data_IF_535020541370
#
_entry.id   IF_535020541370
#
_cell.length_a   1.000
_cell.length_b   1.000
_cell.length_c   1.000
_cell.angle_alpha   90.00
_cell.angle_beta   90.00
_cell.angle_gamma   90.00
#
_symmetry.space_group_name_H-M   'P 1'
#
loop_
_entity.id
_entity.type
_entity.pdbx_description
1 polymer ?
#
# COMPACT_ATOMS: atom_id res chain seq x y z
N UNK A 1 8.20 -31.47 -3.73
CA UNK A 1 9.43 -30.42 -3.25
C UNK A 1 10.15 -30.04 -4.36
N UNK A 2 9.55 -28.52 -4.55
CA UNK A 2 10.62 -28.09 -5.26
C UNK A 2 10.91 -27.01 -4.57
N UNK A 3 12.33 -26.64 -4.07
CA UNK A 3 12.82 -25.60 -3.32
C UNK A 3 13.44 -24.75 -4.66
N UNK A 4 12.34 -23.42 -4.60
CA UNK A 4 12.82 -22.18 -5.44
C UNK A 4 14.34 -21.33 -4.34
N UNK A 5 15.17 -21.19 -5.34
CA UNK A 5 16.63 -21.08 -4.61
C UNK A 5 16.24 -19.38 -5.24
N UNK A 6 16.15 -18.69 -4.51
CA UNK A 6 16.31 -17.23 -4.67
C UNK A 6 18.00 -16.87 -4.81
N UNK A 7 18.33 -16.43 -6.02
CA UNK A 7 19.82 -16.15 -6.23
C UNK A 7 19.62 -14.57 -6.23
N UNK A 8 20.12 -14.22 -5.29
CA UNK A 8 20.21 -12.97 -4.55
C UNK A 8 21.85 -12.38 -5.38
N UNK A 9 21.26 -11.54 -7.23
CA UNK A 9 22.35 -10.82 -7.73
C UNK A 9 23.03 -9.70 -6.85
N UNK A 10 24.05 -10.08 -5.90
CA UNK A 10 24.66 -9.03 -5.24
C UNK A 10 25.73 -8.36 -6.76
N UNK A 11 25.15 -7.24 -6.91
CA UNK A 11 26.35 -6.48 -7.74
C UNK A 11 27.55 -6.16 -7.18
N UNK A 12 28.37 -6.61 -7.08
CA UNK A 12 29.76 -5.93 -6.42
C UNK A 12 30.47 -4.40 -7.20
N UNK A 13 29.93 -3.40 -6.82
CA UNK A 13 30.74 -2.05 -7.25
C UNK A 13 31.81 -2.51 -6.51
N UNK A 14 32.43 -2.44 -7.98
CA UNK A 14 34.56 -2.08 -7.82
C UNK A 14 34.76 -0.76 -7.35
N UNK A 15 34.85 -0.45 -6.18
CA UNK A 15 35.52 0.39 -5.64
C UNK A 15 36.65 1.29 -5.90
N UNK A 16 36.96 1.66 -7.25
CA UNK A 16 38.39 2.08 -7.29
C UNK A 16 38.58 2.88 -6.15
N UNK A 17 39.73 3.15 -5.48
CA UNK A 17 39.67 4.24 -4.45
C UNK A 17 40.45 5.43 -5.26
N UNK A 18 39.69 6.19 -5.79
CA UNK A 18 39.94 7.72 -5.86
C UNK A 18 40.35 8.96 -4.77
N UNK A 19 41.31 9.24 -5.08
CA UNK A 19 41.48 10.44 -3.54
C UNK A 19 40.14 11.14 -3.17
N UNK A 20 40.43 11.16 -2.03
CA UNK A 20 38.85 11.93 -1.06
C UNK A 20 38.67 12.79 -1.86
N UNK A 21 37.63 12.82 -3.25
CA UNK A 21 36.72 14.14 -3.19
C UNK A 21 35.83 14.42 -2.35
N UNK A 22 35.77 16.10 -2.04
CA UNK A 22 34.18 16.51 -1.52
C UNK A 22 33.45 15.91 -2.33
N UNK A 23 31.97 14.96 -1.63
CA UNK A 23 31.03 15.18 -2.24
C UNK A 23 30.00 14.20 -0.94
N UNK A 24 28.40 14.66 -1.95
CA UNK A 24 27.27 13.87 -1.40
C UNK A 24 27.25 12.68 -2.08
N UNK A 25 27.08 11.76 -1.48
CA UNK A 25 26.77 10.53 -2.02
C UNK A 25 25.07 9.80 -1.75
N UNK A 26 24.54 9.54 -2.58
CA UNK A 26 22.69 9.20 -1.94
C UNK A 26 22.56 7.46 -2.08
N UNK A 27 21.36 7.47 -1.82
CA UNK A 27 21.13 5.90 -1.35
C UNK A 27 20.67 5.61 -3.11
N UNK A 28 21.46 4.71 -3.96
CA UNK A 28 21.43 4.41 -5.32
C UNK A 28 19.60 4.23 -5.48
N UNK A 29 19.03 3.58 -5.08
CA UNK A 29 17.36 2.94 -5.27
C UNK A 29 16.75 2.40 -3.62
N UNK A 30 15.85 2.52 -3.80
CA UNK A 30 15.17 2.44 -3.11
C UNK A 30 13.77 1.71 -3.06
N UNK A 31 13.02 0.93 -2.65
CA UNK A 31 11.80 -0.06 -2.81
C UNK A 31 10.57 0.33 -2.28
N UNK A 32 9.42 0.86 -2.34
CA UNK A 32 8.43 1.66 -1.85
C UNK A 32 6.89 0.97 -2.27
N UNK A 33 6.01 0.83 -1.29
CA UNK A 33 4.92 0.24 -1.30
C UNK A 33 4.27 1.91 -1.95
N UNK A 34 2.71 1.59 -3.21
CA UNK A 34 1.83 2.80 -2.51
C UNK A 34 1.68 2.88 -1.38
N UNK A 35 1.06 4.35 -1.24
CA UNK A 35 1.13 5.22 -0.11
C UNK A 35 1.98 4.61 0.58
N UNK A 36 2.91 3.93 0.14
CA UNK A 36 4.40 3.42 1.69
C UNK A 36 5.65 5.10 1.61
N UNK A 37 5.99 4.44 2.57
CA UNK A 37 7.30 5.66 2.74
C UNK A 37 8.81 4.56 2.70
N UNK A 38 9.77 5.20 2.17
CA UNK A 38 11.37 5.02 2.22
C UNK A 38 11.82 5.78 2.62
N UNK A 39 13.53 5.18 3.00
CA UNK A 39 14.30 6.27 4.16
C UNK A 39 15.57 6.40 2.84
N UNK A 40 15.98 7.71 2.70
CA UNK A 40 17.06 7.89 1.62
C UNK A 40 18.33 8.27 2.77
N UNK A 41 19.39 7.79 2.49
CA UNK A 41 20.85 8.31 3.21
C UNK A 41 21.72 8.83 2.34
N UNK A 42 21.91 10.33 2.94
CA UNK A 42 22.94 11.06 2.20
C UNK A 42 24.24 10.73 3.21
N UNK A 43 25.31 9.92 2.15
CA UNK A 43 26.68 10.29 2.84
C UNK A 43 27.46 11.32 2.33
N UNK A 44 28.43 12.35 3.66
CA UNK A 44 29.49 13.10 2.86
C UNK A 44 31.01 12.32 3.27
N UNK A 45 31.57 12.43 1.57
CA UNK A 45 32.62 12.67 1.92
C UNK A 45 33.52 14.15 1.74
N UNK A 46 34.34 14.77 2.74
CA UNK A 46 34.42 15.75 3.17
C UNK A 46 36.11 16.09 3.73
N UNK A 47 36.18 17.04 3.40
CA UNK A 47 37.65 17.68 3.90
C UNK A 47 37.82 18.12 5.14
N UNK A 48 38.24 18.28 6.08
CA UNK A 48 37.84 18.73 7.21
C UNK A 48 37.51 20.12 7.66
N UNK A 49 37.13 21.08 6.70
CA UNK A 49 37.21 22.53 6.57
C UNK A 49 35.54 22.56 6.28
N UNK A 50 34.93 21.96 5.73
CA UNK A 50 33.74 21.90 5.06
C UNK A 50 32.88 21.99 6.03
N UNK A 51 32.02 22.84 6.22
CA UNK A 51 30.80 23.97 7.05
C UNK A 51 29.52 23.54 6.38
N UNK A 52 28.81 23.31 5.05
CA UNK A 52 27.82 23.79 4.82
C UNK A 52 28.01 23.14 3.28
N UNK A 53 26.92 22.38 3.46
CA UNK A 53 26.12 21.73 1.76
C UNK A 53 24.79 22.33 1.30
N UNK A 54 24.55 21.87 0.01
CA UNK A 54 23.36 22.34 -0.27
C UNK A 54 22.91 21.59 -1.57
N UNK A 55 21.49 20.69 -1.57
CA UNK A 55 21.27 20.37 -3.15
C UNK A 55 19.86 20.36 -3.48
N UNK A 56 18.96 20.28 -4.43
CA UNK A 56 17.75 20.48 -5.03
C UNK A 56 17.45 19.06 -5.68
N UNK A 57 16.22 18.73 -5.15
CA UNK A 57 15.46 17.48 -5.64
C UNK A 57 14.35 17.97 -6.73
N UNK A 58 14.63 17.41 -8.09
CA UNK A 58 13.00 16.75 -8.67
C UNK A 58 12.56 15.87 -8.22
N UNK A 59 11.17 16.10 -7.86
CA UNK A 59 10.82 14.57 -7.40
C UNK A 59 10.09 14.54 -8.32
N UNK A 60 9.70 13.31 -9.01
CA UNK A 60 8.79 12.65 -10.22
C UNK A 60 7.05 12.59 -9.64
N UNK A 61 6.42 12.78 -10.08
CA UNK A 61 5.07 12.51 -10.20
C UNK A 61 4.55 11.24 -8.65
N UNK A 62 3.92 11.87 -8.06
CA UNK A 62 3.48 10.84 -7.16
C UNK A 62 4.38 10.07 -5.96
N UNK A 63 5.40 11.64 -6.04
CA UNK A 63 5.95 10.96 -4.81
C UNK A 63 6.57 12.95 -4.01
N UNK A 64 7.20 12.61 -3.02
CA UNK A 64 7.30 13.57 -1.85
C UNK A 64 7.80 13.52 -0.52
N UNK A 65 8.89 14.42 -0.35
CA UNK A 65 9.23 14.34 0.68
C UNK A 65 8.44 14.06 2.19
N UNK A 66 8.60 13.58 2.91
CA UNK A 66 7.84 13.50 4.66
C UNK A 66 7.78 14.53 5.10
N UNK A 67 6.79 15.44 5.53
CA UNK A 67 6.62 16.23 6.12
C UNK A 67 5.94 15.97 7.47
N UNK A 68 6.23 16.64 8.58
CA UNK A 68 5.41 16.88 9.99
C UNK A 68 4.08 17.59 9.72
N UNK A 69 3.76 17.48 10.51
CA UNK A 69 1.62 17.99 10.79
C UNK A 69 1.65 19.52 10.68
N UNK A 70 3.08 20.64 10.61
CA UNK A 70 2.67 21.87 10.07
C UNK A 70 3.00 21.79 8.43
N UNK A 71 3.45 21.33 8.18
CA UNK A 71 3.88 20.68 6.64
C UNK A 71 5.38 20.82 6.32
N UNK A 72 6.34 21.11 7.07
CA UNK A 72 7.45 21.43 7.25
C UNK A 72 8.03 19.96 6.61
N UNK A 73 9.00 19.60 5.80
CA UNK A 73 9.65 18.73 5.27
C UNK A 73 10.30 18.15 6.37
N UNK A 74 10.67 17.06 6.71
CA UNK A 74 11.74 16.19 7.86
C UNK A 74 13.26 15.94 7.15
N UNK A 75 14.15 15.82 7.25
CA UNK A 75 15.51 15.95 6.91
C UNK A 75 16.28 15.99 8.74
N UNK A 76 16.85 14.95 8.73
CA UNK A 76 17.61 14.41 10.23
C UNK A 76 19.10 14.15 10.02
N UNK A 77 19.56 15.00 10.43
CA UNK A 77 21.12 14.81 10.62
C UNK A 77 21.74 14.31 11.38
N UNK A 78 23.03 13.42 10.82
CA UNK A 78 23.25 12.69 11.93
C UNK A 78 24.17 13.47 13.11
N UNK A 79 23.53 13.18 14.63
CA UNK A 79 23.89 13.76 15.09
C UNK A 79 26.19 13.90 15.45
N UNK A 80 26.10 12.66 15.08
CA UNK A 80 27.75 12.32 15.36
C UNK A 80 28.47 13.24 14.53
N UNK A 81 28.23 13.66 13.94
CA UNK A 81 28.70 14.63 12.19
C UNK A 81 28.20 16.07 12.47
N UNK A 82 27.65 16.78 14.01
CA UNK A 82 27.23 17.90 13.96
C UNK A 82 27.38 18.44 15.11
N UNK A 83 27.84 19.78 15.37
CA UNK A 83 27.86 20.27 16.56
C UNK A 83 26.31 21.61 16.28
N UNK A 84 26.47 22.51 15.88
CA UNK A 84 25.33 23.62 15.75
C UNK A 84 24.80 23.51 13.98
N UNK A 85 25.18 22.72 13.42
CA UNK A 85 24.21 22.40 11.93
C UNK A 85 22.61 22.43 12.04
N UNK A 86 21.88 22.79 11.11
CA UNK A 86 20.67 22.88 10.93
C UNK A 86 20.20 22.50 9.57
N UNK A 87 18.94 21.84 9.31
CA UNK A 87 18.78 22.10 7.85
C UNK A 87 17.84 23.26 7.49
N UNK A 88 17.88 23.82 6.72
CA UNK A 88 16.72 24.32 5.98
C UNK A 88 16.30 23.97 4.97
N UNK A 89 15.27 23.32 4.73
CA UNK A 89 14.32 23.19 3.10
C UNK A 89 12.99 23.92 2.71
N UNK A 90 13.18 24.30 1.62
CA UNK A 90 11.39 24.60 1.29
C UNK A 90 11.31 24.19 -0.48
N UNK A 91 10.31 23.97 -1.01
CA UNK A 91 9.66 23.93 -2.50
C UNK A 91 10.25 25.32 -3.06
N UNK A 92 11.18 25.02 -3.99
CA UNK A 92 10.97 26.60 -5.16
C UNK A 92 9.89 26.88 -5.71
N UNK A 93 9.93 28.36 -6.40
CA UNK A 93 8.90 28.24 -7.57
C UNK A 93 8.89 27.51 -8.80
N UNK A 94 9.81 26.75 -9.12
CA UNK A 94 9.99 26.05 -10.13
C UNK A 94 9.92 24.62 -9.70
N UNK A 95 8.97 23.81 -8.95
CA UNK A 95 9.01 23.11 -7.91
C UNK A 95 9.70 22.10 -7.05
N UNK A 96 11.06 22.36 -7.45
CA UNK A 96 12.41 21.71 -6.89
C UNK A 96 11.86 21.89 -5.35
N UNK A 97 13.02 20.34 -4.25
CA UNK A 97 12.75 20.90 -3.12
C UNK A 97 14.47 20.82 -2.79
N UNK A 98 14.67 22.20 -2.49
CA UNK A 98 15.77 23.21 -2.42
C UNK A 98 16.51 22.07 -0.46
N UNK A 99 17.07 22.14 -0.29
CA UNK A 99 17.98 21.76 1.21
C UNK A 99 19.00 22.29 1.05
N UNK A 100 19.47 22.56 2.14
CA UNK A 100 20.40 23.57 2.97
C UNK A 100 20.75 23.21 3.83
N UNK A 101 22.03 22.85 4.66
CA UNK A 101 22.39 22.55 5.67
C UNK A 101 24.01 22.89 6.26
N UNK A 102 24.10 23.92 7.01
CA UNK A 102 24.79 24.83 7.63
C UNK A 102 25.09 25.37 9.21
N UNK A 103 26.05 25.27 9.68
CA UNK A 103 26.67 25.95 10.71
C UNK A 103 26.16 27.38 11.20
N UNK A 104 25.84 27.67 11.98
CA UNK A 104 25.43 28.87 12.50
C UNK A 104 27.01 30.04 12.74
N UNK A 105 27.59 29.24 13.68
CA UNK A 105 29.07 29.68 14.07
C UNK A 105 30.34 28.88 13.50
N UNK A 106 30.09 28.76 11.82
CA UNK A 106 30.82 28.46 11.33
C UNK A 106 31.74 27.33 11.01
N UNK A 107 31.36 26.36 12.13
CA UNK A 107 31.88 25.09 12.28
C UNK A 107 32.06 24.23 11.50
N UNK A 108 33.24 23.26 11.03
CA UNK A 108 32.89 22.43 9.74
C UNK A 108 32.44 21.05 10.55
N UNK A 109 31.63 20.31 9.26
CA UNK A 109 31.46 19.46 10.02
C UNK A 109 32.57 18.28 10.96
N UNK A 110 32.22 17.57 11.58
CA UNK A 110 32.67 16.25 12.74
C UNK A 110 33.07 15.02 11.79
N UNK A 111 34.63 14.88 11.48
CA UNK A 111 34.40 13.78 10.60
C UNK A 111 34.81 14.16 9.09
N UNK A 112 35.27 12.84 8.34
CA UNK A 112 35.48 13.06 6.88
C UNK A 112 34.84 12.32 5.86
N UNK A 113 34.28 11.47 6.75
CA UNK A 113 32.97 10.09 5.44
C UNK A 113 31.88 9.90 6.61
N UNK A 114 30.83 9.34 5.84
CA UNK A 114 29.60 8.43 6.38
C UNK A 114 28.49 9.28 6.02
N UNK A 115 27.58 8.81 6.93
CA UNK A 115 26.33 9.14 6.65
C UNK A 115 26.09 10.86 7.69
N UNK A 116 25.64 11.99 6.96
CA UNK A 116 25.35 13.01 7.04
C UNK A 116 24.08 13.30 7.18
N UNK A 117 22.92 12.66 6.30
CA UNK A 117 21.89 13.32 6.61
C UNK A 117 20.72 11.76 6.14
N UNK A 118 19.75 11.73 6.19
CA UNK A 118 18.21 11.09 6.28
C UNK A 118 17.38 12.05 6.25
N UNK A 119 16.12 11.46 5.23
CA UNK A 119 15.13 11.65 4.90
C UNK A 119 13.98 10.64 4.40
N UNK A 120 12.97 10.98 4.37
CA UNK A 120 11.97 9.84 4.10
C UNK A 120 11.11 10.15 2.59
N UNK A 121 10.85 9.49 1.51
CA UNK A 121 9.90 10.04 1.01
C UNK A 121 8.67 9.25 0.69
N UNK A 122 7.50 9.76 0.24
CA UNK A 122 6.24 8.90 0.47
C UNK A 122 5.86 8.48 -1.03
N UNK A 123 5.29 7.62 -1.51
CA UNK A 123 4.69 7.62 -2.89
C UNK A 123 3.01 7.94 -2.00
N UNK A 124 2.23 8.17 -3.30
CA UNK A 124 1.05 8.00 -2.96
C UNK A 124 0.17 7.05 -3.64
N UNK A 125 -1.00 6.83 -3.17
CA UNK A 125 -1.65 5.36 -3.73
C UNK A 125 -2.10 4.66 -4.88
N UNK A 126 -1.36 5.46 -5.69
CA UNK A 126 -1.51 5.50 -7.16
C UNK A 126 -0.44 5.22 -7.92
N UNK A 127 0.69 5.57 -7.29
CA UNK A 127 2.43 5.07 -7.34
C UNK A 127 2.50 3.57 -8.16
N UNK A 128 3.39 3.76 -9.02
CA UNK A 128 4.10 2.41 -9.62
C UNK A 128 4.57 2.82 -10.51
N UNK A 129 5.82 1.50 -11.00
CA UNK A 129 6.74 1.54 -11.26
C UNK A 129 8.17 1.85 -10.68
N UNK A 130 9.12 2.68 -11.55
CA UNK A 130 10.76 3.26 -11.44
C UNK A 130 10.80 4.42 -12.18
N UNK A 131 10.75 5.51 -10.91
CA UNK A 131 11.14 6.60 -11.38
C UNK A 131 12.24 7.43 -10.83
N UNK A 132 12.46 8.18 -10.91
CA UNK A 132 14.31 8.46 -10.36
C UNK A 132 13.80 10.30 -9.75
N UNK A 133 14.46 10.24 -8.59
CA UNK A 133 14.65 11.64 -7.94
C UNK A 133 15.88 12.22 -8.83
N UNK A 134 16.09 13.41 -9.13
CA UNK A 134 17.11 13.82 -9.84
C UNK A 134 17.62 14.69 -9.19
N UNK A 135 18.58 14.62 -8.03
CA UNK A 135 19.61 15.31 -6.90
C UNK A 135 20.06 16.31 -8.63
N UNK A 136 20.19 17.72 -8.06
CA UNK A 136 20.93 18.44 -8.76
C UNK A 136 21.24 19.52 -8.04
N UNK A 137 22.09 20.67 -8.57
CA UNK A 137 22.79 21.83 -7.49
C UNK A 137 23.70 21.57 -6.72
N UNK A 138 23.90 20.38 -6.64
CA UNK A 138 25.06 19.97 -5.43
C UNK A 138 26.53 20.88 -5.05
N UNK A 139 26.52 21.58 -3.89
CA UNK A 139 27.55 22.07 -3.75
C UNK A 139 28.16 21.93 -2.16
N UNK A 140 28.90 22.62 -2.02
CA UNK A 140 29.49 22.45 -0.39
C UNK A 140 30.36 23.57 -0.58
N UNK A 141 30.36 23.74 0.69
CA UNK A 141 31.44 25.02 1.67
C UNK A 141 32.42 25.14 2.43
N UNK A 142 33.32 25.84 2.37
CA UNK A 142 34.23 25.51 3.65
C UNK A 142 33.68 26.70 4.63
N UNK A 143 34.16 26.43 6.18
CA UNK A 143 34.10 27.31 7.37
C UNK A 143 34.22 28.70 6.72
N UNK A 144 35.14 29.25 5.85
CA UNK A 144 35.25 30.56 5.35
C UNK A 144 34.34 30.95 4.34
N UNK A 145 33.34 30.12 4.02
CA UNK A 145 32.44 30.39 3.05
C UNK A 145 32.82 30.24 1.32
N UNK A 146 34.12 29.79 1.18
CA UNK A 146 34.39 29.27 -0.11
C UNK A 146 33.99 27.91 -0.50
N UNK A 147 33.44 28.26 -1.96
CA UNK A 147 33.44 27.30 -2.91
C UNK A 147 33.77 25.82 -3.05
N UNK A 148 33.51 24.83 -2.91
CA UNK A 148 34.15 23.33 -3.30
C UNK A 148 33.85 22.90 -4.13
N UNK A 149 35.15 22.19 -5.40
CA UNK A 149 34.63 21.79 -6.38
C UNK A 149 34.08 19.88 -6.03
N UNK A 150 32.53 20.15 -5.89
CA UNK A 150 32.12 18.47 -6.00
C UNK A 150 31.20 17.93 -7.57
N UNK A 151 31.16 16.86 -7.17
CA UNK A 151 29.71 16.33 -7.79
C UNK A 151 28.37 16.98 -8.34
N UNK A 152 27.79 17.72 -9.36
CA UNK A 152 26.69 18.15 -9.37
C UNK A 152 25.52 18.30 -9.14
N UNK A 153 25.29 16.48 -9.96
CA UNK A 153 24.08 16.07 -10.07
C UNK A 153 24.39 14.29 -9.29
N UNK A 154 23.16 13.96 -8.64
CA UNK A 154 22.96 12.10 -8.15
C UNK A 154 21.75 12.27 -8.78
N UNK A 155 21.36 11.02 -8.84
CA UNK A 155 19.83 10.34 -9.55
C UNK A 155 19.84 9.23 -8.51
N UNK A 156 18.25 9.11 -7.36
CA UNK A 156 18.13 7.82 -6.66
C UNK A 156 16.84 7.50 -7.46
N UNK A 157 16.93 5.87 -7.69
CA UNK A 157 15.68 5.40 -8.14
C UNK A 157 15.18 4.99 -6.64
N UNK A 158 13.66 5.05 -7.32
CA UNK A 158 12.51 4.95 -6.62
C UNK A 158 11.72 3.77 -7.31
N UNK A 159 11.68 2.60 -6.31
CA UNK A 159 10.95 1.57 -7.11
C UNK A 159 9.41 1.34 -6.62
N UNK A 160 8.56 1.43 -7.36
CA UNK A 160 7.42 1.32 -6.97
C UNK A 160 6.79 -0.23 -7.51
N UNK A 161 5.66 -0.19 -7.37
CA UNK A 161 4.72 -1.75 -7.31
C UNK A 161 5.05 -2.06 -9.08
N UNK A 162 5.07 -2.70 -9.66
CA UNK A 162 5.16 -2.81 -11.13
C UNK A 162 3.65 -2.65 -11.69
N UNK A 163 2.79 -3.45 -10.82
CA UNK A 163 0.85 -2.86 -10.80
C UNK A 163 0.38 -2.06 -9.99
N UNK A 164 -0.71 -1.32 -9.88
CA UNK A 164 -1.11 -0.90 -8.49
C UNK A 164 -2.17 -1.85 -8.23
N UNK A 165 -2.55 -2.39 -7.34
CA UNK A 165 -3.94 -3.39 -6.81
C UNK A 165 -5.00 -2.68 -6.77
N UNK A 166 -5.64 -3.10 -7.37
CA UNK A 166 -7.39 -2.24 -8.27
C UNK A 166 -8.07 -2.96 -7.09
N UNK A 167 -7.76 -2.04 -6.48
CA UNK A 167 -9.26 -2.41 -5.22
C UNK A 167 -10.76 -2.98 -5.28
N UNK A 168 -11.39 -4.24 -4.88
CA UNK A 168 -12.59 -3.85 -4.86
C UNK A 168 -13.53 -3.08 -4.47
N UNK A 169 -14.61 -2.83 -5.48
CA UNK A 169 -15.56 -1.96 -5.05
C UNK A 169 -17.04 -2.11 -4.88
N UNK A 170 -17.08 -2.99 -4.84
CA UNK A 170 -18.61 -4.23 -4.26
C UNK A 170 -18.26 -5.43 -4.78
N UNK A 171 -19.28 -5.91 -4.00
CA UNK A 171 -19.42 -7.86 -4.25
C UNK A 171 -21.14 -7.98 -4.52
N UNK A 172 -21.35 -8.81 -5.15
CA UNK A 172 -23.18 -9.48 -5.21
C UNK A 172 -22.89 -10.76 -5.18
N UNK A 173 -24.18 -11.72 -4.90
CA UNK A 173 -24.03 -12.98 -5.17
C UNK A 173 -25.47 -13.36 -6.33
N UNK A 174 -25.04 -14.33 -6.99
CA UNK A 174 -25.93 -14.45 -7.86
C UNK A 174 -27.89 -14.88 -7.83
N UNK A 175 -27.87 -15.06 -6.69
CA UNK A 175 -29.06 -15.68 -6.23
C UNK A 175 -29.16 -14.85 -5.02
N UNK A 176 -30.74 -14.23 -4.68
CA UNK A 176 -31.47 -13.97 -3.83
C UNK A 176 -31.51 -14.87 -2.34
N UNK A 177 -31.93 -16.06 -2.72
CA UNK A 177 -31.94 -17.37 -1.87
C UNK A 177 -31.99 -18.79 -2.57
N UNK A 178 -31.73 -19.67 -2.14
CA UNK A 178 -31.86 -20.82 -2.54
C UNK A 178 -33.00 -21.86 -1.30
N UNK A 179 -33.95 -22.54 -1.54
CA UNK A 179 -34.74 -23.25 -1.17
C UNK A 179 -34.18 -24.73 -1.65
N UNK A 180 -33.91 -25.57 -0.20
CA UNK A 180 -32.98 -26.90 0.07
C UNK A 180 -33.38 -28.03 0.65
N UNK A 181 -33.80 -29.16 0.34
CA UNK A 181 -34.18 -30.22 2.01
C UNK A 181 -32.58 -30.05 2.57
N UNK A 182 -32.75 -30.89 4.13
CA UNK A 182 -32.05 -31.66 4.86
C UNK A 182 -31.12 -32.38 4.10
N UNK A 183 -29.41 -32.11 4.16
CA UNK A 183 -28.58 -32.94 3.42
C UNK A 183 -28.77 -32.67 1.35
N UNK A 184 -29.25 -31.74 0.97
CA UNK A 184 -29.31 -30.98 -0.29
C UNK A 184 -28.33 -30.29 -0.15
N UNK A 185 -28.00 -29.42 -1.41
CA UNK A 185 -26.76 -28.56 -1.53
C UNK A 185 -27.31 -27.58 -2.63
N UNK A 186 -26.90 -26.13 -2.68
CA UNK A 186 -26.72 -25.25 -3.31
C UNK A 186 -26.08 -24.29 -3.84
N UNK A 187 -24.82 -23.90 -4.95
CA UNK A 187 -23.91 -23.07 -5.41
C UNK A 187 -24.22 -21.86 -4.83
N UNK A 188 -23.97 -20.83 -4.39
CA UNK A 188 -24.32 -19.27 -4.32
C UNK A 188 -22.79 -18.99 -5.19
N UNK A 189 -22.91 -18.01 -5.92
CA UNK A 189 -21.37 -17.74 -6.71
C UNK A 189 -21.29 -16.49 -6.40
N UNK A 190 -20.11 -15.77 -5.49
CA UNK A 190 -19.90 -14.29 -5.21
C UNK A 190 -19.33 -13.85 -6.69
N UNK A 191 -19.68 -12.60 -6.82
CA UNK A 191 -19.19 -11.52 -8.11
C UNK A 191 -18.82 -10.49 -7.50
N UNK A 192 -17.36 -10.19 -7.62
CA UNK A 192 -16.36 -9.38 -6.80
C UNK A 192 -16.27 -8.31 -8.22
N UNK A 193 -16.54 -6.66 -7.97
CA UNK A 193 -16.00 -6.18 -9.21
C UNK A 193 -15.25 -4.56 -8.72
N UNK A 194 -14.46 -4.18 -9.22
CA UNK A 194 -14.26 -4.93 -10.36
C UNK A 194 -13.68 -5.81 -10.71
N UNK A 195 -13.97 -6.49 -12.11
CA UNK A 195 -13.51 -7.98 -12.49
C UNK A 195 -12.08 -7.83 -12.39
N UNK A 196 -11.37 -6.72 -12.99
CA UNK A 196 -10.20 -6.51 -12.79
C UNK A 196 -8.98 -6.36 -11.14
N UNK A 197 -9.74 -6.68 -10.13
CA UNK A 197 -9.74 -6.68 -8.98
C UNK A 197 -8.41 -7.28 -8.61
N UNK A 198 -7.61 -6.59 -7.88
CA UNK A 198 -6.24 -7.52 -7.66
C UNK A 198 -6.40 -8.67 -6.78
N UNK A 199 -7.47 -9.05 -5.99
CA UNK A 199 -7.62 -9.67 -4.45
C UNK A 199 -9.29 -10.01 -5.00
N UNK A 200 -9.66 -10.87 -5.73
CA UNK A 200 -11.38 -11.79 -5.82
C UNK A 200 -11.67 -12.34 -4.69
N UNK A 201 -10.61 -12.87 -4.20
CA UNK A 201 -10.94 -13.62 -3.07
C UNK A 201 -11.64 -13.07 -2.20
N UNK A 202 -13.07 -14.50 -1.42
CA UNK A 202 -14.68 -13.92 -0.77
C UNK A 202 -14.21 -15.11 0.40
N UNK A 203 -14.84 -14.54 1.71
CA UNK A 203 -15.01 -15.32 2.85
C UNK A 203 -16.61 -15.50 2.74
N UNK A 204 -16.90 -16.55 2.92
CA UNK A 204 -18.27 -17.17 3.17
C UNK A 204 -18.39 -17.27 4.81
N UNK A 205 -19.39 -16.99 4.80
CA UNK A 205 -20.29 -17.14 6.99
C UNK A 205 -21.61 -17.52 6.65
N UNK A 206 -22.56 -18.48 7.48
CA UNK A 206 -23.69 -18.60 7.49
C UNK A 206 -23.93 -18.00 8.77
N UNK A 207 -25.00 -17.48 9.11
CA UNK A 207 -25.39 -17.06 10.48
C UNK A 207 -26.02 -17.92 11.23
N UNK A 208 -26.16 -19.11 11.03
CA UNK A 208 -26.44 -20.30 11.57
C UNK A 208 -26.01 -22.02 10.89
N UNK A 209 -25.01 -21.82 11.17
CA UNK A 209 -24.64 -23.46 10.61
C UNK A 209 -25.34 -25.11 10.99
N UNK A 210 -26.47 -24.80 12.23
CA UNK A 210 -26.64 -25.59 12.79
C UNK A 210 -27.84 -25.79 11.38
N UNK A 211 -28.50 -24.88 10.76
CA UNK A 211 -29.54 -25.15 9.96
C UNK A 211 -28.93 -25.01 8.70
N UNK A 212 -27.79 -24.35 8.19
CA UNK A 212 -27.37 -24.64 6.61
C UNK A 212 -25.76 -23.99 6.92
N UNK A 213 -24.92 -24.89 6.27
CA UNK A 213 -23.49 -24.63 5.96
C UNK A 213 -23.25 -23.86 5.20
N UNK A 214 -21.76 -23.69 4.77
CA UNK A 214 -21.32 -23.19 3.62
C UNK A 214 -20.06 -23.39 3.33
N UNK A 215 -19.17 -23.67 2.36
CA UNK A 215 -17.89 -24.10 2.04
C UNK A 215 -17.28 -22.79 1.59
N UNK A 216 -16.14 -22.90 1.54
CA UNK A 216 -15.05 -21.98 0.62
C UNK A 216 -15.23 -21.48 -0.39
N UNK A 217 -16.29 -22.61 -1.27
CA UNK A 217 -16.35 -22.51 -2.78
C UNK A 217 -18.04 -21.66 -2.62
N UNK A 218 -18.76 -21.47 -1.67
CA UNK A 218 -19.78 -20.77 -1.77
C UNK A 218 -20.81 -21.87 -1.87
N UNK A 219 -20.70 -23.20 -1.90
CA UNK A 219 -21.47 -24.69 -1.56
C UNK A 219 -22.20 -24.45 -0.04
N UNK A 220 -23.58 -24.44 -0.26
CA UNK A 220 -24.43 -24.08 0.62
C UNK A 220 -25.26 -25.75 0.67
N UNK A 221 -25.18 -25.92 2.12
CA UNK A 221 -25.74 -27.36 2.62
C UNK A 221 -26.78 -27.25 3.86
N UNK A 222 -27.73 -27.79 3.63
CA UNK A 222 -29.24 -27.68 4.48
C UNK A 222 -28.76 -28.59 5.44
N UNK A 223 -28.94 -28.66 6.92
CA UNK A 223 -28.31 -29.55 7.94
C UNK A 223 -29.86 -29.17 8.48
N UNK A 224 -30.46 -28.66 9.14
CA UNK A 224 -32.15 -28.49 9.30
C UNK A 224 -33.02 -27.73 9.04
N UNK A 225 -34.00 -27.92 9.33
CA UNK A 225 -35.16 -27.28 8.83
C UNK A 225 -35.28 -25.67 9.86
N UNK A 226 -34.97 -25.08 8.77
CA UNK A 226 -35.34 -23.56 8.76
C UNK A 226 -35.02 -22.22 8.16
N UNK A 227 -34.01 -21.21 8.64
CA UNK A 227 -33.67 -20.22 7.60
C UNK A 227 -32.15 -19.72 8.35
N UNK A 228 -31.01 -19.67 7.05
CA UNK A 228 -29.88 -18.81 7.29
C UNK A 228 -29.53 -17.95 6.49
N UNK A 229 -28.92 -16.61 6.93
CA UNK A 229 -28.15 -15.80 5.84
C UNK A 229 -26.92 -16.31 5.44
N UNK A 230 -26.48 -16.45 4.18
CA UNK A 230 -25.55 -16.79 3.72
C UNK A 230 -24.92 -15.17 3.43
N UNK A 231 -23.48 -15.14 3.67
CA UNK A 231 -22.98 -13.80 3.66
C UNK A 231 -21.51 -14.28 3.20
N UNK A 232 -20.92 -13.29 1.97
CA UNK A 232 -19.93 -13.19 1.15
C UNK A 232 -18.94 -11.66 1.87
N UNK A 233 -17.95 -12.04 1.73
CA UNK A 233 -17.42 -10.73 2.47
C UNK A 233 -16.07 -11.15 1.57
N UNK A 234 -15.21 -9.50 0.70
CA UNK A 234 -13.97 -9.06 0.65
C UNK A 234 -13.20 -9.31 1.47
N UNK A 235 -12.07 -9.81 1.07
CA UNK A 235 -10.62 -10.06 2.12
C UNK A 235 -9.88 -9.22 1.63
N UNK A 236 -9.88 -8.18 0.79
CA UNK A 236 -9.00 -6.98 0.76
C UNK A 236 -8.66 -5.64 1.43
N UNK A 237 -9.55 -5.71 2.27
CA UNK A 237 -9.44 -5.06 3.13
C UNK A 237 -10.44 -3.73 2.85
N UNK A 238 -11.14 -4.04 1.90
CA UNK A 238 -12.79 -2.96 1.92
C UNK A 238 -13.92 -3.13 2.14
N UNK A 239 -13.88 -4.55 2.50
CA UNK A 239 -15.20 -4.67 4.03
C UNK A 239 -16.30 -4.85 3.40
N UNK A 240 -16.37 -5.02 2.08
CA UNK A 240 -17.95 -5.35 1.25
C UNK A 240 -18.54 -6.73 1.57
N UNK A 241 -19.59 -6.69 2.08
CA UNK A 241 -20.36 -7.62 1.70
C UNK A 241 -21.88 -7.71 1.04
N UNK A 242 -22.12 -8.75 0.65
CA UNK A 242 -23.58 -9.10 -0.07
C UNK A 242 -23.91 -10.52 0.68
N UNK A 243 -25.32 -10.92 0.60
CA UNK A 243 -25.93 -11.82 1.56
C UNK A 243 -27.53 -12.43 0.27
N UNK A 244 -27.09 -13.80 0.89
CA UNK A 244 -28.38 -14.51 0.65
C UNK A 244 -28.75 -15.19 1.49
N UNK A 245 -30.33 -16.22 1.11
CA UNK A 245 -31.43 -16.77 2.18
C UNK A 245 -30.75 -17.73 1.92
N UNK A 246 -30.43 -18.57 2.80
CA UNK A 246 -30.64 -20.37 2.55
C UNK A 246 -31.72 -21.06 3.17
N UNK A 247 -33.41 -21.13 2.76
CA UNK A 247 -34.21 -21.81 3.34
C UNK A 247 -34.04 -23.51 3.15
N UNK A 248 -34.23 -24.01 4.53
CA UNK A 248 -33.94 -25.40 4.50
C UNK A 248 -35.35 -26.23 4.99
N UNK A 249 -36.08 -26.85 3.99
CA UNK A 249 -37.40 -27.60 4.72
C UNK A 249 -37.52 -28.76 3.99
N UNK A 250 -38.05 -29.97 4.80
CA UNK A 250 -38.52 -31.13 4.08
C UNK A 250 -39.28 -31.38 3.29
N UNK A 251 -40.24 -30.84 3.75
CA UNK A 251 -41.67 -30.34 3.05
C UNK A 251 -41.99 -29.39 1.67
N UNK A 252 -40.77 -29.28 0.85
CA UNK A 252 -40.31 -28.48 -0.39
C UNK A 252 -40.95 -29.37 -1.40
N UNK A 253 -41.94 -28.90 -1.90
CA UNK A 253 -42.78 -29.87 -3.11
C UNK A 253 -41.91 -28.97 -4.10
N UNK A 254 -41.16 -29.82 -4.74
CA UNK A 254 -40.44 -29.02 -6.25
C UNK A 254 -41.23 -28.70 -7.58
N UNK A 255 -42.27 -27.54 -6.78
CA UNK A 255 -43.24 -26.73 -8.17
C UNK A 255 -42.54 -25.80 -8.58
N UNK A 256 -43.07 -24.68 -7.72
CA UNK A 256 -42.71 -23.22 -8.24
C UNK A 256 -42.15 -22.36 -7.15
N UNK A 257 -40.89 -22.38 -8.09
CA UNK A 257 -39.79 -21.30 -7.00
C UNK A 257 -40.50 -19.73 -7.18
N UNK A 258 -40.40 -19.57 -5.75
CA UNK A 258 -40.63 -18.53 -5.18
C UNK A 258 -42.78 -18.33 -4.37
N UNK A 259 -42.82 -19.43 -4.37
CA UNK A 259 -44.07 -19.82 -3.58
C UNK A 259 -43.48 -20.32 -2.40
N UNK A 260 -43.73 -19.27 -1.15
CA UNK A 260 -43.00 -19.43 -0.07
C UNK A 260 -44.17 -19.97 1.01
N UNK A 261 -45.39 -19.36 0.94
CA UNK A 261 -46.22 -19.60 1.73
C UNK A 261 -47.20 -21.16 1.11
N UNK A 262 -46.47 -21.31 0.24
CA UNK A 262 -47.47 -23.32 -0.58
C UNK A 262 -48.88 -22.92 -1.08
N UNK A 263 -48.73 -21.92 -1.57
CA UNK A 263 -50.36 -21.55 -1.93
C UNK A 263 -51.01 -21.98 -3.51
N UNK A 264 -49.30 -21.99 -4.03
CA UNK A 264 -49.50 -22.44 -5.68
C UNK A 264 -49.38 -21.08 -5.91
N UNK A 265 -49.53 -19.91 -6.02
CA UNK A 265 -49.46 -18.69 -6.54
C UNK A 265 -48.38 -17.95 -6.42
N UNK A 266 -47.35 -17.60 -7.05
CA UNK A 266 -46.33 -16.55 -7.01
C UNK A 266 -46.89 -14.90 -7.02
N UNK A 267 -47.23 -14.29 -6.10
CA UNK A 267 -47.34 -13.25 -5.45
C UNK A 267 -46.77 -12.30 -4.47
N UNK A 268 -47.16 -11.04 -3.73
CA UNK A 268 -46.81 -10.30 -2.91
C UNK A 268 -46.78 -10.96 -1.80
N UNK A 269 -47.63 -11.76 -1.86
CA UNK A 269 -47.65 -12.44 -0.09
C UNK A 269 -46.43 -13.38 0.36
N UNK A 270 -46.06 -13.57 -0.78
CA UNK A 270 -44.40 -14.94 -1.07
C UNK A 270 -43.44 -13.62 -0.10
N UNK A 271 -43.14 -12.51 -1.07
CA UNK A 271 -42.62 -11.41 -0.80
C UNK A 271 -42.64 -10.94 0.80
N UNK A 272 -43.92 -11.21 1.43
CA UNK A 272 -44.31 -10.52 2.19
C UNK A 272 -43.65 -11.42 3.15
N UNK A 273 -43.77 -12.48 3.37
CA UNK A 273 -42.92 -13.98 4.31
C UNK A 273 -41.81 -13.91 3.98
N UNK A 274 -41.27 -14.07 2.96
CA UNK A 274 -39.77 -13.80 3.14
C UNK A 274 -38.79 -12.57 3.95
N UNK A 275 -39.71 -11.43 3.39
CA UNK A 275 -39.39 -10.17 4.30
C UNK A 275 -39.33 -10.27 5.90
N UNK A 276 -40.69 -10.52 6.06
CA UNK A 276 -40.64 -11.41 7.99
C UNK A 276 -39.30 -11.53 7.90
N UNK A 277 -39.61 -13.00 7.66
CA UNK A 277 -38.91 -13.92 8.08
C UNK A 277 -37.23 -13.19 8.07
N UNK A 278 -36.72 -12.33 7.34
CA UNK A 278 -35.47 -11.92 6.82
C UNK A 278 -35.48 -10.73 8.51
N UNK A 279 -36.90 -10.39 8.39
CA UNK A 279 -36.72 -8.91 9.54
C UNK A 279 -36.61 -9.48 10.91
N UNK A 280 -37.30 -10.49 11.39
CA UNK A 280 -36.99 -11.22 12.30
C UNK A 280 -36.24 -12.42 13.52
N UNK A 281 -34.98 -12.02 12.24
CA UNK A 281 -34.27 -13.00 12.67
C UNK A 281 -33.07 -11.90 13.67
#
# INVERSE_FOLDING_TARGET
MKKLLSIAFGLLVAVSSFAATNGLTFTPSVDITAGGTATITVNMDNQPDIAGFQFDMIMPEGLSVVSNSKGKMIFDLNADRIDDHVVISNIRTNGQVAVLSSSASTEPYIGTSGKILTFQVKADDTYKGSHNIEVVDIKMSTSLGKKVEVQTTASITVNGPTSTAVKTTGITIDKLYAVMKEGESANFTAIVAPENATVAAVKWESSDPNIATVDENGKVTGVAKGVAVITASTTDGTDFKAQSVAIVDKDVKQGIKGDINEDEIIDLTDVSLLIDIILHQ
#
